data_IF_591533314097
#
_entry.id   IF_591533314097
#
_cell.length_a   1.000
_cell.length_b   1.000
_cell.length_c   1.000
_cell.angle_alpha   90.00
_cell.angle_beta   90.00
_cell.angle_gamma   90.00
#
_symmetry.space_group_name_H-M   'P 1'
#
loop_
_entity.id
_entity.type
_entity.pdbx_description
1 polymer ?
#
# COMPACT_ATOMS: atom_id res chain seq x y z
N UNK A 1 -7.26 11.74 -18.03
CA UNK A 1 -6.89 11.63 -16.58
C UNK A 1 -8.74 11.36 -16.30
N UNK A 2 -9.57 10.39 -16.48
CA UNK A 2 -11.03 10.71 -16.07
C UNK A 2 -11.30 10.39 -14.76
N UNK A 3 -11.77 11.65 -14.62
CA UNK A 3 -12.49 12.19 -12.97
C UNK A 3 -14.41 11.38 -13.18
N UNK A 4 -14.22 10.08 -12.55
CA UNK A 4 -14.96 9.55 -11.98
C UNK A 4 -15.99 10.02 -11.15
N UNK A 5 -16.45 11.84 -11.11
CA UNK A 5 -17.69 12.27 -10.49
C UNK A 5 -18.40 11.39 -10.42
N UNK A 6 -19.24 11.65 -9.35
CA UNK A 6 -20.68 10.45 -9.31
C UNK A 6 -21.75 11.33 -10.27
N UNK A 7 -21.57 11.58 -11.50
CA UNK A 7 -22.70 12.12 -12.60
C UNK A 7 -23.56 11.12 -12.14
N UNK A 8 -24.42 11.77 -11.22
CA UNK A 8 -26.20 11.84 -10.97
C UNK A 8 -26.91 12.09 -12.31
N UNK A 9 -26.91 12.59 -13.24
CA UNK A 9 -27.24 13.34 -14.24
C UNK A 9 -26.92 12.30 -15.60
N UNK A 10 -28.17 11.85 -15.78
CA UNK A 10 -28.26 10.86 -17.30
C UNK A 10 -28.01 11.54 -18.46
N UNK A 11 -28.30 13.10 -18.38
CA UNK A 11 -27.97 13.61 -19.70
C UNK A 11 -26.95 13.93 -19.67
N UNK A 12 -25.65 14.52 -19.12
CA UNK A 12 -24.77 14.59 -18.67
C UNK A 12 -23.79 13.62 -19.00
N UNK A 13 -24.07 12.57 -18.93
CA UNK A 13 -23.79 11.19 -19.19
C UNK A 13 -23.56 10.89 -20.78
N UNK A 14 -24.29 10.58 -21.20
CA UNK A 14 -24.82 10.55 -22.75
C UNK A 14 -23.70 11.65 -23.59
N UNK A 15 -23.31 12.76 -22.97
CA UNK A 15 -22.83 13.77 -24.05
C UNK A 15 -20.57 12.90 -23.68
N UNK A 16 -20.53 12.56 -22.37
CA UNK A 16 -19.04 12.25 -22.04
C UNK A 16 -19.21 10.73 -22.96
N UNK A 17 -19.74 10.16 -23.22
CA UNK A 17 -20.28 8.82 -23.26
C UNK A 17 -20.70 7.86 -24.27
N UNK A 18 -20.39 8.32 -25.76
CA UNK A 18 -22.03 8.08 -26.66
C UNK A 18 -21.77 7.22 -27.57
N UNK A 19 -21.01 6.32 -26.74
CA UNK A 19 -20.92 4.46 -27.54
C UNK A 19 -21.08 3.47 -26.17
N UNK A 20 -21.41 3.74 -24.73
CA UNK A 20 -21.39 2.99 -23.78
C UNK A 20 -23.31 3.27 -23.07
N UNK A 21 -23.41 2.35 -22.49
CA UNK A 21 -24.87 2.83 -21.50
C UNK A 21 -25.13 3.16 -20.20
N UNK A 22 -25.31 3.84 -19.53
CA UNK A 22 -25.28 4.06 -18.46
C UNK A 22 -24.67 3.25 -17.08
N UNK A 23 -25.57 1.93 -17.20
CA UNK A 23 -25.05 0.78 -16.58
C UNK A 23 -24.02 -0.25 -16.56
N UNK A 24 -23.63 0.30 -17.91
CA UNK A 24 -22.28 -0.22 -18.37
C UNK A 24 -20.63 0.57 -17.61
N UNK A 25 -21.56 2.28 -18.33
CA UNK A 25 -20.25 3.02 -16.99
C UNK A 25 -20.25 2.96 -15.71
N UNK A 26 -21.67 2.38 -14.86
CA UNK A 26 -21.71 2.03 -13.34
C UNK A 26 -21.14 0.95 -13.21
N UNK A 27 -21.01 0.00 -13.94
CA UNK A 27 -20.24 -1.21 -13.90
C UNK A 27 -18.62 -1.08 -13.83
N UNK A 28 -18.25 -0.12 -14.62
CA UNK A 28 -17.00 -0.08 -15.61
C UNK A 28 -16.66 0.94 -13.90
N UNK A 29 -17.32 1.80 -13.39
CA UNK A 29 -16.54 2.59 -12.64
C UNK A 29 -17.06 1.88 -11.28
N UNK A 30 -17.90 0.91 -11.03
CA UNK A 30 -17.68 -0.69 -9.73
C UNK A 30 -16.55 -1.41 -9.63
N UNK A 31 -16.27 -1.60 -10.99
CA UNK A 31 -14.92 -2.64 -11.16
C UNK A 31 -13.93 -1.36 -10.88
N UNK A 32 -13.87 -0.44 -11.29
CA UNK A 32 -12.85 0.41 -10.96
C UNK A 32 -12.25 0.72 -9.55
N UNK A 33 -13.43 0.75 -8.80
CA UNK A 33 -13.53 1.01 -7.25
C UNK A 33 -12.97 -0.59 -6.92
N UNK A 34 -13.22 -1.52 -7.57
CA UNK A 34 -12.69 -2.95 -6.76
C UNK A 34 -10.97 -3.02 -6.50
N UNK A 35 -10.95 -2.26 -7.93
CA UNK A 35 -9.55 -2.63 -9.25
C UNK A 35 -8.32 -2.63 -7.72
N UNK A 36 -8.23 -1.58 -6.99
CA UNK A 36 -7.71 -1.10 -5.97
C UNK A 36 -6.58 -1.89 -5.37
N UNK A 37 -7.54 -2.98 -4.62
CA UNK A 37 -6.88 -4.23 -3.44
C UNK A 37 -7.06 -5.19 -4.84
N UNK A 38 -7.71 -5.48 -5.61
CA UNK A 38 -7.13 -6.85 -6.63
C UNK A 38 -6.01 -5.96 -7.25
N UNK A 39 -5.38 -4.91 -7.23
CA UNK A 39 -4.39 -4.78 -8.12
C UNK A 39 -3.18 -5.10 -7.19
N UNK A 40 -3.49 -4.92 -6.01
CA UNK A 40 -2.69 -4.86 -4.87
C UNK A 40 -2.27 -6.21 -4.74
N UNK A 41 -3.16 -7.11 -5.00
CA UNK A 41 -2.87 -8.97 -5.05
C UNK A 41 -2.45 -9.34 -5.99
N UNK A 42 -3.27 -8.75 -7.78
CA UNK A 42 -2.16 -9.38 -8.68
C UNK A 42 -0.86 -8.45 -8.78
N UNK A 43 -0.40 -7.56 -8.55
CA UNK A 43 1.11 -7.65 -8.02
C UNK A 43 1.79 -7.63 -6.93
N UNK A 44 1.61 -8.34 -5.94
CA UNK A 44 1.62 -9.61 -5.20
C UNK A 44 2.34 -10.55 -5.78
N UNK A 45 1.36 -11.22 -6.49
CA UNK A 45 1.45 -12.13 -7.09
C UNK A 45 2.41 -12.34 -7.98
N UNK A 46 2.20 -11.35 -8.83
CA UNK A 46 3.76 -11.41 -10.24
C UNK A 46 4.78 -10.51 -9.54
N UNK A 47 5.35 -10.38 -8.38
CA UNK A 47 6.47 -9.72 -7.87
C UNK A 47 6.57 -10.06 -6.50
N UNK A 48 6.60 -8.37 -6.47
CA UNK A 48 6.53 -8.30 -4.78
C UNK A 48 6.33 -6.92 -4.32
N UNK A 49 5.73 -6.70 -2.97
CA UNK A 49 5.21 -5.09 -2.24
C UNK A 49 5.70 -5.17 -0.88
N UNK A 50 6.16 -4.14 -0.85
CA UNK A 50 6.56 -3.33 0.36
C UNK A 50 4.88 -2.44 1.01
N UNK A 51 5.19 -2.36 2.26
CA UNK A 51 4.66 -1.13 2.88
C UNK A 51 5.64 -0.57 4.21
N UNK A 52 5.37 0.17 3.60
CA UNK A 52 6.66 1.67 4.29
C UNK A 52 5.75 2.79 4.87
N UNK A 53 6.07 3.48 6.23
CA UNK A 53 5.39 4.59 6.13
C UNK A 53 6.57 6.00 6.16
N UNK A 54 6.58 6.94 6.50
CA UNK A 54 7.49 8.20 6.90
C UNK A 54 6.92 8.92 8.03
N UNK A 55 5.75 8.59 8.59
CA UNK A 55 4.99 9.17 9.88
C UNK A 55 5.74 8.51 10.54
N UNK A 56 5.73 10.08 11.79
CA UNK A 56 6.74 9.61 13.21
C UNK A 56 5.73 10.14 14.25
N UNK A 57 5.40 9.72 15.47
CA UNK A 57 4.84 10.06 16.64
C UNK A 57 5.17 11.13 16.95
N UNK A 58 6.73 11.66 17.44
CA UNK A 58 7.29 12.56 17.69
C UNK A 58 7.09 13.66 16.66
N UNK A 59 6.56 13.56 15.33
CA UNK A 59 6.40 14.57 13.99
C UNK A 59 5.26 15.50 14.83
N UNK A 60 5.32 16.36 14.44
CA UNK A 60 3.32 17.03 13.61
C UNK A 60 3.01 16.96 12.69
N UNK A 61 1.61 17.13 12.52
CA UNK A 61 1.28 16.65 11.36
C UNK A 61 0.97 17.00 10.13
N UNK A 62 2.22 18.17 10.39
CA UNK A 62 2.51 18.93 8.94
C UNK A 62 3.68 18.52 8.24
N UNK A 63 5.14 17.90 9.42
CA UNK A 63 6.11 17.68 9.09
C UNK A 63 6.01 16.16 8.68
N UNK A 64 5.21 15.75 9.40
CA UNK A 64 4.72 13.72 8.90
C UNK A 64 3.53 14.04 7.34
N UNK A 65 3.23 15.10 6.87
CA UNK A 65 2.89 15.27 5.68
C UNK A 65 4.11 15.28 4.56
N UNK A 66 4.87 16.31 4.43
CA UNK A 66 5.89 16.68 3.94
C UNK A 66 6.95 15.38 3.80
N UNK A 67 7.16 15.15 4.77
CA UNK A 67 7.92 13.24 5.38
C UNK A 67 7.63 12.59 4.08
N UNK A 68 6.22 12.50 4.51
CA UNK A 68 5.08 11.41 3.51
C UNK A 68 5.10 11.64 1.73
N UNK A 69 4.77 13.20 1.48
CA UNK A 69 5.40 13.77 -0.21
C UNK A 69 6.82 13.20 -0.23
N UNK A 70 7.95 13.74 0.70
CA UNK A 70 9.04 13.17 0.40
C UNK A 70 9.39 11.33 -0.14
N UNK A 71 8.42 11.12 0.65
CA UNK A 71 9.00 9.29 0.34
C UNK A 71 7.94 8.96 -0.65
N UNK A 72 7.50 9.53 -1.15
CA UNK A 72 6.61 10.00 -2.55
C UNK A 72 7.74 9.91 -3.46
N UNK A 73 8.17 11.23 -3.74
CA UNK A 73 9.37 11.49 -4.50
C UNK A 73 10.74 10.57 -4.72
N UNK A 74 11.01 10.15 -3.24
CA UNK A 74 12.01 8.86 -3.15
C UNK A 74 11.65 8.04 -4.03
N UNK A 75 10.63 7.29 -3.71
CA UNK A 75 10.25 6.23 -4.05
C UNK A 75 10.48 5.71 -5.66
N UNK A 76 9.70 7.26 -6.64
CA UNK A 76 9.89 6.89 -7.76
C UNK A 76 10.99 8.04 -8.72
N UNK A 77 11.85 8.23 -7.46
CA UNK A 77 13.53 8.60 -8.19
C UNK A 77 14.05 7.26 -8.11
N UNK A 78 13.72 6.69 -7.47
CA UNK A 78 14.53 5.17 -6.92
C UNK A 78 14.35 4.12 -8.20
N UNK A 79 13.39 4.79 -9.11
CA UNK A 79 12.89 3.60 -10.42
C UNK A 79 11.53 2.47 -10.21
N UNK A 80 11.02 2.94 -8.68
CA UNK A 80 10.07 2.28 -8.14
C UNK A 80 8.28 2.37 -8.77
N UNK A 81 7.63 1.64 -9.08
CA UNK A 81 6.75 2.21 -9.24
C UNK A 81 5.80 3.46 -8.37
N UNK A 82 4.97 4.31 -8.49
CA UNK A 82 4.37 5.24 -7.69
C UNK A 82 3.44 4.45 -6.80
N UNK A 83 3.78 5.05 -5.60
CA UNK A 83 2.83 3.89 -4.15
C UNK A 83 1.32 4.11 -4.07
N UNK A 84 0.88 3.39 -3.94
CA UNK A 84 -0.48 3.71 -3.36
C UNK A 84 -0.71 3.56 -1.77
N UNK A 85 -0.99 5.22 -1.70
CA UNK A 85 -1.36 5.60 -0.52
C UNK A 85 -2.22 4.74 0.43
N UNK A 86 -2.08 4.48 2.17
CA UNK A 86 -3.04 3.67 2.76
C UNK A 86 -3.27 4.28 3.97
N UNK A 87 -4.40 3.60 4.58
CA UNK A 87 -4.05 4.55 5.81
C UNK A 87 -3.96 2.73 6.68
N UNK A 88 -2.68 2.94 8.21
CA UNK A 88 -2.48 1.54 8.68
C UNK A 88 -3.03 2.24 10.12
N UNK A 89 -3.05 0.55 10.68
CA UNK A 89 -3.61 0.87 12.23
C UNK A 89 -2.27 -0.10 12.66
N UNK A 90 -1.50 0.48 13.83
CA UNK A 90 -0.21 -0.20 14.42
C UNK A 90 -0.46 0.19 15.86
N UNK A 91 -0.28 -0.60 17.02
CA UNK A 91 -0.21 -0.27 18.63
C UNK A 91 -1.22 1.02 18.52
N UNK A 92 -2.25 0.76 18.58
CA UNK A 92 -3.68 1.60 18.74
C UNK A 92 -3.90 3.06 17.72
N UNK A 93 -1.93 3.40 17.16
CA UNK A 93 -1.91 4.21 16.07
C UNK A 93 -2.60 4.45 14.96
N UNK A 94 -3.08 5.25 14.60
CA UNK A 94 -2.89 5.49 13.11
C UNK A 94 -2.06 6.10 12.32
N UNK A 95 -1.11 5.67 10.93
CA UNK A 95 -0.57 5.91 10.72
C UNK A 95 -1.10 6.10 9.07
N UNK A 96 -0.08 7.05 8.10
CA UNK A 96 -0.10 6.66 6.68
C UNK A 96 0.82 5.78 6.22
N UNK A 97 0.29 5.25 5.35
CA UNK A 97 1.68 4.34 5.08
C UNK A 97 1.46 3.98 3.23
N UNK A 98 2.57 3.71 2.72
CA UNK A 98 2.80 3.45 1.41
C UNK A 98 3.05 2.20 0.95
N UNK A 99 1.94 1.63 -0.06
CA UNK A 99 1.99 0.08 -0.50
C UNK A 99 2.65 0.58 -2.31
N UNK A 100 3.95 -0.16 -1.99
CA UNK A 100 4.75 0.06 -3.15
C UNK A 100 5.12 -1.36 -3.72
N UNK A 101 4.86 -1.61 -4.93
CA UNK A 101 5.24 -2.33 -6.44
C UNK A 101 6.75 -2.72 -6.26
N UNK A 102 6.96 -3.94 -6.26
CA UNK A 102 8.56 -4.36 -7.30
C UNK A 102 8.25 -3.46 -8.44
N UNK A 103 7.71 -3.52 -9.16
CA UNK A 103 7.47 -3.45 -10.92
C UNK A 103 8.63 -4.50 -11.35
N UNK A 104 9.46 -3.31 -12.35
CA UNK A 104 10.79 -4.97 -13.37
C UNK A 104 11.71 -4.87 -12.10
N UNK A 105 11.43 -4.00 -11.18
CA UNK A 105 12.60 -4.70 -10.18
C UNK A 105 13.23 -5.80 -10.02
N UNK A 106 14.02 -6.95 -9.70
CA UNK A 106 14.34 -8.12 -9.52
C UNK A 106 13.89 -7.73 -7.76
N UNK A 107 13.94 -9.52 -6.99
CA UNK A 107 13.60 -9.11 -5.69
C UNK A 107 14.18 -8.67 -4.55
N UNK A 108 15.33 -9.13 -4.66
CA UNK A 108 16.90 -8.46 -4.15
C UNK A 108 16.79 -6.90 -4.42
N UNK A 109 16.64 -6.64 -5.10
CA UNK A 109 17.01 -5.36 -5.89
C UNK A 109 16.18 -4.30 -4.84
N UNK A 110 14.59 -4.90 -5.05
CA UNK A 110 13.78 -4.23 -4.82
C UNK A 110 13.89 -3.98 -3.10
N UNK A 111 14.26 -5.32 -2.45
CA UNK A 111 14.29 -5.52 -1.24
C UNK A 111 15.11 -4.87 -0.23
N UNK A 112 16.23 -4.36 -1.38
CA UNK A 112 17.25 -3.64 -1.15
C UNK A 112 16.91 -2.26 -0.80
N UNK A 113 16.27 -1.55 -1.84
CA UNK A 113 15.83 0.01 -1.82
C UNK A 113 14.98 -0.14 -1.05
N UNK A 114 13.95 -0.78 -0.66
CA UNK A 114 12.52 -0.70 0.24
C UNK A 114 13.79 -0.40 2.16
N UNK A 115 14.69 -1.58 2.16
CA UNK A 115 15.19 -1.38 3.19
C UNK A 115 15.55 0.12 3.42
N UNK A 116 16.81 0.74 2.33
CA UNK A 116 17.25 1.58 2.45
C UNK A 116 16.16 3.33 2.56
N UNK A 117 15.12 3.17 1.97
CA UNK A 117 13.95 3.81 2.25
C UNK A 117 13.69 4.15 3.76
N UNK A 118 13.31 2.79 4.31
CA UNK A 118 12.88 2.44 5.62
C UNK A 118 13.84 3.09 6.49
N UNK A 119 15.38 2.91 6.24
CA UNK A 119 16.23 3.79 6.55
C UNK A 119 16.50 5.12 6.72
N UNK A 120 15.85 5.59 5.59
CA UNK A 120 16.24 7.15 5.40
C UNK A 120 14.86 7.63 6.71
N UNK A 121 13.59 6.88 6.39
CA UNK A 121 12.70 7.52 7.27
C UNK A 121 12.59 7.10 8.97
N UNK A 122 13.67 6.75 8.78
CA UNK A 122 13.85 6.07 10.67
C UNK A 122 13.21 5.16 11.00
N UNK A 123 12.24 4.32 10.35
CA UNK A 123 11.64 3.34 10.06
C UNK A 123 12.17 2.30 11.38
N UNK A 124 11.81 1.22 12.08
CA UNK A 124 12.02 0.25 12.85
C UNK A 124 12.09 -1.04 12.02
N UNK A 125 11.47 -1.10 11.39
CA UNK A 125 11.08 -2.50 10.16
C UNK A 125 10.40 -1.77 9.37
N UNK A 126 10.10 -2.50 7.82
CA UNK A 126 9.00 -2.46 6.87
C UNK A 126 8.49 -3.42 6.68
N UNK A 127 7.27 -3.66 5.45
CA UNK A 127 6.77 -4.68 5.76
C UNK A 127 7.48 -5.44 4.22
N UNK A 128 7.55 -6.16 3.68
CA UNK A 128 8.39 -6.85 2.29
C UNK A 128 7.45 -8.27 2.30
N UNK A 129 6.39 -8.26 1.48
CA UNK A 129 5.77 -9.27 0.76
C UNK A 129 5.88 -9.92 -0.35
N UNK A 130 6.40 -11.45 -0.51
CA UNK A 130 6.47 -11.65 -1.95
C UNK A 130 5.19 -12.21 -1.90
N UNK A 131 5.05 -13.76 -3.40
CA UNK A 131 3.94 -14.31 -3.23
C UNK A 131 3.55 -15.20 -2.59
N UNK A 132 4.28 -16.11 -1.75
CA UNK A 132 3.95 -16.87 -0.80
C UNK A 132 3.80 -16.55 0.87
N UNK A 133 4.45 -14.95 1.31
CA UNK A 133 4.45 -14.50 2.60
C UNK A 133 4.90 -13.32 2.65
N UNK A 134 4.39 -12.73 3.96
CA UNK A 134 5.27 -11.38 4.05
C UNK A 134 5.78 -11.31 5.41
N UNK A 135 6.84 -10.45 5.80
CA UNK A 135 7.73 -10.58 6.44
C UNK A 135 7.78 -8.83 7.17
N UNK A 136 7.88 -8.72 8.34
CA UNK A 136 9.13 -7.38 8.78
C UNK A 136 10.43 -7.69 8.44
N UNK A 137 10.93 -6.40 8.16
CA UNK A 137 12.16 -6.38 7.91
C UNK A 137 12.94 -5.78 8.62
N UNK A 138 13.68 -5.26 9.78
CA UNK A 138 14.41 -4.88 9.98
C UNK A 138 15.13 -3.36 9.29
N UNK A 139 15.02 -2.22 9.69
CA UNK A 139 15.77 -1.36 8.82
C UNK A 139 17.13 -1.04 9.35
N UNK A 140 17.03 -0.94 10.98
CA UNK A 140 17.93 -0.52 11.84
C UNK A 140 18.30 -1.42 12.97
N UNK A 141 19.56 -1.60 13.07
CA UNK A 141 19.81 -2.58 14.20
C UNK A 141 18.57 -2.09 15.82
N UNK A 142 18.44 -3.07 16.06
CA UNK A 142 17.46 -3.14 17.15
C UNK A 142 15.64 -2.92 16.67
N UNK A 143 15.73 -3.20 15.63
CA UNK A 143 14.47 -2.20 15.09
C UNK A 143 13.59 -3.55 15.24
N UNK A 144 13.69 -4.80 15.63
CA UNK A 144 13.04 -6.23 15.60
C UNK A 144 13.59 -6.95 16.72
N UNK A 145 14.15 -5.90 17.85
CA UNK A 145 15.05 -6.80 18.87
C UNK A 145 15.58 -7.57 18.30
N UNK A 146 16.32 -8.28 18.74
CA UNK A 146 17.38 -9.34 18.38
C UNK A 146 17.21 -9.97 16.99
N UNK A 147 15.95 -9.72 15.96
CA UNK A 147 15.49 -10.14 14.68
C UNK A 147 15.56 -9.33 13.72
N UNK A 148 15.97 -9.89 12.32
CA UNK A 148 16.64 -9.12 11.67
C UNK A 148 15.45 -9.14 10.71
N UNK A 149 14.54 -10.13 11.01
CA UNK A 149 13.42 -10.37 10.19
C UNK A 149 12.37 -11.42 10.44
N UNK A 150 11.14 -11.04 11.05
CA UNK A 150 10.00 -11.97 11.44
C UNK A 150 8.99 -11.78 10.60
N UNK A 151 8.67 -13.30 10.25
CA UNK A 151 7.29 -13.89 9.30
C UNK A 151 5.92 -13.06 9.91
N UNK A 152 5.09 -12.68 9.14
CA UNK A 152 3.96 -12.38 9.45
C UNK A 152 2.71 -12.72 9.27
N UNK A 153 3.22 -14.03 7.95
CA UNK A 153 1.69 -15.13 7.38
C UNK A 153 1.77 -14.40 5.99
N UNK A 154 0.53 -13.96 5.69
CA UNK A 154 -0.12 -14.29 4.31
C UNK A 154 -0.72 -12.96 4.32
N UNK A 155 -0.86 -12.39 3.39
CA UNK A 155 -1.86 -11.27 2.68
C UNK A 155 -3.28 -11.77 2.70
N UNK A 156 -4.22 -11.37 3.50
CA UNK A 156 -5.51 -11.64 3.73
C UNK A 156 -6.04 -10.35 3.22
N UNK A 157 -7.34 -10.17 2.61
CA UNK A 157 -7.91 -8.87 1.99
C UNK A 157 -9.75 -9.39 3.03
N UNK A 158 -9.89 -7.86 3.40
CA UNK A 158 -10.89 -7.72 4.87
C UNK A 158 -10.66 -8.91 6.39
N UNK A 159 -9.21 -9.11 6.49
CA UNK A 159 -8.47 -9.57 7.96
C UNK A 159 -8.96 -8.66 8.86
N UNK A 160 -10.26 -9.34 10.05
CA UNK A 160 -10.34 -8.60 11.19
C UNK A 160 -8.99 -8.33 12.13
N UNK A 161 -7.59 -8.66 11.88
CA UNK A 161 -6.83 -8.97 12.93
C UNK A 161 -6.74 -7.17 13.75
N UNK A 162 -6.96 -7.43 15.07
CA UNK A 162 -6.84 -6.00 15.70
C UNK A 162 -5.89 -5.20 15.49
N UNK A 163 -4.62 -5.46 15.13
CA UNK A 163 -3.45 -5.03 15.01
C UNK A 163 -2.72 -5.71 13.43
N UNK A 164 -2.07 -4.36 12.91
CA UNK A 164 -1.47 -4.62 11.55
C UNK A 164 -2.46 -4.45 10.39
N UNK A 165 -3.69 -3.32 10.65
CA UNK A 165 -4.65 -3.28 9.40
C UNK A 165 -4.10 -2.46 8.46
N UNK A 166 -4.29 -2.38 7.50
CA UNK A 166 -4.21 -1.60 6.61
C UNK A 166 -5.35 -1.20 5.45
N UNK A 167 -5.70 0.10 5.72
CA UNK A 167 -7.10 0.11 4.92
C UNK A 167 -6.84 1.09 3.91
N UNK A 168 -7.76 0.66 2.36
CA UNK A 168 -7.69 1.73 1.13
C UNK A 168 -8.67 1.32 0.57
N UNK A 169 -9.23 2.82 0.34
CA UNK A 169 -10.27 3.29 -0.14
C UNK A 169 -11.70 2.48 0.84
N UNK A 170 -11.42 2.07 1.90
CA UNK A 170 -12.93 1.83 2.84
C UNK A 170 -12.61 0.19 2.86
N UNK A 171 -11.92 -0.37 2.06
CA UNK A 171 -11.50 -1.88 2.28
C UNK A 171 -10.46 -2.07 3.30
N UNK A 172 -10.29 -2.78 4.39
CA UNK A 172 -9.17 -3.61 4.95
C UNK A 172 -8.35 -4.83 4.38
N UNK A 173 -7.07 -4.43 4.57
CA UNK A 173 -6.28 -5.62 4.76
C UNK A 173 -5.42 -6.17 6.01
N UNK A 174 -5.20 -7.38 6.23
CA UNK A 174 -4.15 -8.01 7.23
C UNK A 174 -3.19 -8.77 6.80
N UNK A 175 -2.60 -9.25 7.58
CA UNK A 175 -0.78 -10.51 7.19
C UNK A 175 -1.58 -10.92 8.45
N UNK A 176 -1.89 -12.46 8.25
CA UNK A 176 -2.12 -13.20 9.66
C UNK A 176 -1.07 -15.31 8.71
N UNK A 177 -0.71 -15.09 9.98
CA UNK A 177 -0.45 -16.86 10.05
C UNK A 177 -1.48 -17.75 9.42
N UNK A 178 -1.14 -18.99 8.70
CA UNK A 178 -1.81 -19.48 8.57
C UNK A 178 -2.21 -20.52 10.13
N UNK A 179 -3.15 -20.89 10.97
CA UNK A 179 -3.40 -21.49 12.23
C UNK A 179 -2.98 -22.85 11.64
N UNK A 180 -2.15 -24.03 12.21
CA UNK A 180 -1.36 -25.00 11.78
C UNK A 180 -2.77 -25.97 12.56
#
# INVERSE_FOLDING_TARGET
MIYCFAINDKNLYKLSHPKKTYSEFVLECSQLKESSLSRIKSKSDKGGKAVLSATRSEKSAKENKERNKQLDKDIRGRGLPGPTKTKGKWEGGSERSHVVSSGKKGKRKFKKEIKKLGKKYDQDAVIVQTKKSASLSATRKGGLGKEKRKGIGKFKPQGKSPEGVTQIKGKTFTYEKDDD
#
